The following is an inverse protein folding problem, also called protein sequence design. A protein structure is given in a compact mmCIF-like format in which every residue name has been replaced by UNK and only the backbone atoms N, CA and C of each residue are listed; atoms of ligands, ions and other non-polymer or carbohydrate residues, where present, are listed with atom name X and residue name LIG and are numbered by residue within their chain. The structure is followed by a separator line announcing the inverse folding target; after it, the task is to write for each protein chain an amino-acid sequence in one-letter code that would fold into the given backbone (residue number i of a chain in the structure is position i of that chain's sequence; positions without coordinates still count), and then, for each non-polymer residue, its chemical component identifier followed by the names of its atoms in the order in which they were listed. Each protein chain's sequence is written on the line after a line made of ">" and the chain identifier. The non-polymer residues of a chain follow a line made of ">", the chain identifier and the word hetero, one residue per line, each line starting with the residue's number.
data_IF_831380782004
#
_entry.id   IF_831380782004
#
_cell.length_a   1.000
_cell.length_b   1.000
_cell.length_c   1.000
_cell.angle_alpha   90.00
_cell.angle_beta   90.00
_cell.angle_gamma   90.00
#
_symmetry.space_group_name_H-M   'P 1'
#
loop_
_entity.id
_entity.type
_entity.pdbx_description
1 polymer ?
#
# COMPACT_ATOMS: atom_id res chain seq x y z
N UNK A 1 -16.06 -35.81 47.93
CA UNK A 1 -15.43 -36.64 46.74
C UNK A 1 -15.71 -35.23 45.31
N UNK A 2 -14.51 -35.04 44.63
CA UNK A 2 -14.28 -34.65 43.46
C UNK A 2 -15.07 -33.95 42.89
N UNK A 3 -14.25 -32.30 42.88
CA UNK A 3 -13.65 -32.22 41.17
C UNK A 3 -14.13 -31.81 40.12
N UNK A 4 -13.32 -30.74 39.41
CA UNK A 4 -13.28 -30.04 38.05
C UNK A 4 -14.32 -29.09 37.77
N UNK A 5 -14.40 -27.60 37.54
CA UNK A 5 -13.27 -27.10 36.26
C UNK A 5 -13.86 -27.08 35.31
N UNK A 6 -13.63 -25.24 34.92
CA UNK A 6 -13.55 -24.83 33.75
C UNK A 6 -14.53 -24.88 32.71
N UNK A 7 -15.00 -24.02 31.76
CA UNK A 7 -14.55 -23.43 30.65
C UNK A 7 -15.23 -22.31 30.11
N UNK A 8 -15.08 -21.09 30.01
CA UNK A 8 -15.55 -20.13 28.71
C UNK A 8 -15.07 -18.27 29.15
N UNK A 9 -13.98 -18.52 29.03
CA UNK A 9 -13.14 -17.77 28.67
C UNK A 9 -12.61 -17.31 27.79
N UNK A 10 -12.83 -17.40 26.72
CA UNK A 10 -12.24 -16.93 25.39
C UNK A 10 -12.48 -16.44 23.57
N UNK A 11 -13.74 -15.48 24.67
CA UNK A 11 -13.44 -14.37 23.70
C UNK A 11 -12.85 -13.38 23.65
N UNK A 12 -12.39 -12.65 24.50
CA UNK A 12 -11.71 -11.36 24.68
C UNK A 12 -9.93 -11.59 24.31
N UNK A 13 -9.43 -12.32 23.57
CA UNK A 13 -8.19 -12.17 23.93
C UNK A 13 -7.55 -12.20 22.07
N UNK A 14 -8.66 -12.21 21.27
CA UNK A 14 -8.20 -12.31 19.66
C UNK A 14 -8.43 -10.72 19.44
N UNK A 15 -9.37 -9.64 20.30
CA UNK A 15 -9.43 -8.12 19.86
C UNK A 15 -8.71 -7.15 20.06
N UNK A 16 -7.77 -7.34 21.23
CA UNK A 16 -6.60 -6.38 21.57
C UNK A 16 -4.65 -6.88 21.11
N UNK A 17 -5.06 -8.19 20.40
CA UNK A 17 -3.77 -8.31 19.18
C UNK A 17 -4.27 -7.74 17.83
N UNK A 18 -5.50 -7.65 17.21
CA UNK A 18 -5.52 -7.21 16.11
C UNK A 18 -5.61 -6.15 15.90
N UNK A 19 -6.52 -4.68 16.87
CA UNK A 19 -6.49 -3.43 16.83
C UNK A 19 -4.50 -3.42 17.09
N UNK A 20 -3.91 -3.71 18.12
CA UNK A 20 -2.69 -3.73 18.49
C UNK A 20 -1.74 -3.71 16.92
N UNK A 21 -2.33 -4.57 15.95
CA UNK A 21 -1.61 -5.11 14.66
C UNK A 21 -1.78 -3.97 13.73
N UNK A 22 -3.13 -3.89 13.58
CA UNK A 22 -3.68 -2.75 12.74
C UNK A 22 -3.14 -1.03 13.06
N UNK A 23 -3.07 -1.15 14.36
CA UNK A 23 -2.08 0.72 14.74
C UNK A 23 -0.24 0.38 14.22
N UNK A 24 0.13 -1.04 14.24
CA UNK A 24 1.43 -1.31 13.67
C UNK A 24 1.59 -0.77 12.38
N UNK A 25 0.50 -1.58 11.76
CA UNK A 25 -0.05 -1.34 10.26
C UNK A 25 0.03 -0.27 9.94
N UNK A 26 -0.77 0.79 10.44
CA UNK A 26 -1.14 2.39 10.22
C UNK A 26 0.01 2.81 9.77
N UNK A 27 0.70 2.82 11.28
CA UNK A 27 1.63 3.29 11.53
C UNK A 27 2.81 3.09 10.35
N UNK A 28 3.09 1.65 9.85
CA UNK A 28 4.06 1.54 9.11
C UNK A 28 3.89 2.21 7.74
N UNK A 29 2.44 2.42 7.20
CA UNK A 29 1.78 2.73 6.06
C UNK A 29 1.90 4.34 6.13
N UNK A 30 2.04 5.16 7.33
CA UNK A 30 1.73 6.27 7.50
C UNK A 30 3.18 6.84 7.48
N UNK A 31 4.45 6.21 7.94
CA UNK A 31 5.22 6.51 8.30
C UNK A 31 6.07 5.87 7.14
N UNK A 32 6.45 4.85 6.58
CA UNK A 32 7.15 4.59 5.50
C UNK A 32 6.75 4.38 3.84
N UNK A 33 5.56 4.26 3.84
CA UNK A 33 4.88 3.71 2.51
C UNK A 33 4.40 5.41 1.83
N UNK A 34 3.92 6.11 2.50
CA UNK A 34 3.19 6.80 2.12
C UNK A 34 4.06 8.33 1.94
N UNK A 35 5.37 8.82 2.59
CA UNK A 35 6.21 9.74 2.22
C UNK A 35 6.60 9.28 0.95
N UNK A 36 7.16 7.73 0.28
CA UNK A 36 6.94 7.18 -1.23
C UNK A 36 6.08 7.55 -2.33
N UNK A 37 4.83 7.66 -1.63
CA UNK A 37 3.20 7.83 -2.62
C UNK A 37 3.71 9.15 -2.72
N UNK A 38 3.77 10.06 -2.05
CA UNK A 38 3.38 11.90 -1.75
C UNK A 38 4.44 12.00 -2.71
N UNK A 39 5.74 11.07 -2.26
CA UNK A 39 6.52 12.05 -3.63
C UNK A 39 6.36 11.60 -4.94
N UNK A 40 6.30 10.68 -5.18
CA UNK A 40 5.58 9.67 -6.46
C UNK A 40 4.37 10.70 -7.26
N UNK A 41 3.50 11.36 -6.01
CA UNK A 41 2.15 12.19 -7.09
C UNK A 41 3.16 13.57 -6.87
N UNK A 42 3.74 14.33 -6.26
CA UNK A 42 4.33 15.21 -6.40
C UNK A 42 4.76 15.55 -7.89
N UNK A 43 5.81 14.36 -8.02
CA UNK A 43 6.61 14.16 -9.12
C UNK A 43 5.63 14.27 -10.46
N UNK A 44 4.97 13.33 -10.38
CA UNK A 44 3.55 13.14 -11.27
C UNK A 44 2.39 14.41 -11.46
N UNK A 45 2.68 15.12 -10.61
CA UNK A 45 1.58 16.57 -10.71
C UNK A 45 2.51 17.62 -11.35
N UNK A 46 4.02 17.43 -10.87
CA UNK A 46 4.71 18.48 -11.80
C UNK A 46 4.55 18.35 -12.89
N UNK A 47 4.20 16.60 -13.60
CA UNK A 47 4.77 16.91 -15.11
C UNK A 47 2.78 16.21 -15.69
N UNK A 48 1.98 17.48 -15.05
CA UNK A 48 0.61 17.71 -15.82
C UNK A 48 -0.40 15.87 -15.57
N UNK A 49 -0.24 15.53 -14.43
CA UNK A 49 -1.38 14.27 -13.56
C UNK A 49 -1.54 14.84 -12.75
N UNK A 50 -2.95 15.11 -12.82
CA UNK A 50 -3.70 14.69 -11.36
C UNK A 50 -3.64 13.47 -10.77
N UNK A 51 -2.85 13.81 -9.60
CA UNK A 51 -2.70 12.92 -8.46
C UNK A 51 -3.50 12.61 -6.91
N UNK A 52 -4.15 11.98 -6.28
CA UNK A 52 -4.51 12.45 -5.16
C UNK A 52 -3.51 10.90 -4.28
N UNK A 53 -3.18 10.85 -3.39
CA UNK A 53 -2.68 10.21 -2.34
C UNK A 53 -3.44 10.29 -0.86
N UNK A 54 -4.46 9.06 -0.41
CA UNK A 54 -4.86 8.95 0.71
C UNK A 54 -5.15 7.83 1.12
N UNK A 55 -4.94 7.54 2.95
CA UNK A 55 -4.83 6.32 3.89
C UNK A 55 -6.21 6.26 4.01
N UNK A 56 -6.82 5.36 3.73
CA UNK A 56 -8.45 4.86 4.31
C UNK A 56 -8.52 3.42 4.93
N UNK A 57 -9.17 3.59 5.69
CA UNK A 57 -9.97 2.51 6.43
C UNK A 57 -11.12 1.77 6.07
N UNK A 58 -10.96 0.53 4.92
CA UNK A 58 -11.87 0.03 4.37
C UNK A 58 -11.65 -1.40 5.11
N UNK A 59 -13.27 -1.41 5.34
CA UNK A 59 -13.65 -2.45 5.79
C UNK A 59 -12.58 -3.01 6.84
N UNK A 60 -12.35 -2.01 7.87
CA UNK A 60 -10.99 -1.78 8.85
C UNK A 60 -9.73 -2.62 8.36
N UNK A 61 -9.38 -2.56 7.06
CA UNK A 61 -8.49 -2.45 6.48
C UNK A 61 -7.37 -0.89 6.25
N UNK A 62 -6.42 -1.15 7.15
CA UNK A 62 -5.74 0.18 6.56
C UNK A 62 -5.43 -0.01 4.63
N UNK A 63 -5.70 0.72 3.76
CA UNK A 63 -5.32 0.82 2.82
C UNK A 63 -4.42 2.18 1.99
N UNK A 64 -3.24 2.34 1.91
CA UNK A 64 -3.04 3.17 0.96
C UNK A 64 -3.01 3.34 -0.51
N UNK A 65 -3.87 4.70 -1.40
CA UNK A 65 -4.04 4.64 -2.41
C UNK A 65 -3.29 5.82 -2.96
N UNK A 66 -2.61 5.57 -3.97
CA UNK A 66 -2.81 6.35 -5.29
C UNK A 66 -3.30 6.87 -6.49
N UNK A 67 -4.29 7.10 -6.24
CA UNK A 67 -5.04 7.95 -7.71
C UNK A 67 -4.55 8.38 -8.29
N UNK A 68 -4.50 8.00 -10.13
CA UNK A 68 -3.53 9.06 -11.02
C UNK A 68 -4.96 9.13 -12.27
N UNK A 69 -4.99 10.27 -12.63
CA UNK A 69 -5.79 10.48 -14.04
C UNK A 69 -5.10 11.85 -14.84
N UNK A 70 -5.41 11.71 -16.14
CA UNK A 70 -5.30 12.68 -16.85
C UNK A 70 -5.85 14.36 -16.50
N UNK A 71 -5.06 15.11 -16.59
CA UNK A 71 -6.37 16.17 -16.61
C UNK A 71 -7.66 16.29 -17.72
N UNK A 72 -8.86 16.17 -17.66
CA UNK A 72 -10.07 16.07 -18.34
C UNK A 72 -10.19 14.75 -18.54
N UNK A 73 -9.36 13.64 -17.85
CA UNK A 73 -10.36 12.77 -18.22
C UNK A 73 -10.81 11.96 -17.04
N UNK A 74 -11.60 10.69 -17.43
CA UNK A 74 -12.54 9.95 -15.91
C UNK A 74 -12.32 9.22 -16.17
N UNK A 75 -11.41 8.93 -16.82
CA UNK A 75 -10.62 7.37 -16.23
C UNK A 75 -8.98 7.74 -14.91
N UNK A 76 -9.46 6.66 -13.63
CA UNK A 76 -8.40 7.24 -13.06
C UNK A 76 -8.05 5.43 -12.77
N UNK A 77 -6.41 5.50 -12.80
CA UNK A 77 -5.73 4.18 -12.65
C UNK A 77 -5.29 4.58 -11.39
N UNK A 78 -5.33 3.65 -10.16
CA UNK A 78 -4.60 3.40 -8.98
C UNK A 78 -3.83 2.23 -8.57
N UNK A 79 -2.78 2.33 -7.77
CA UNK A 79 -1.97 2.14 -6.88
C UNK A 79 -2.23 1.89 -5.59
N UNK A 80 -2.49 1.03 -4.95
CA UNK A 80 -2.76 0.18 -3.88
C UNK A 80 -2.06 -0.26 -3.15
N UNK A 81 -1.65 -0.20 -1.14
CA UNK A 81 -1.33 -0.88 -0.50
C UNK A 81 -2.34 -1.07 0.41
N UNK A 82 -2.85 -2.53 0.52
CA UNK A 82 -4.11 -3.15 1.36
C UNK A 82 -3.59 -3.93 2.44
N UNK A 83 -3.15 -4.05 3.71
CA UNK A 83 -3.56 -4.48 4.83
C UNK A 83 -4.13 -5.76 5.03
N UNK A 84 -3.48 -7.48 4.91
CA UNK A 84 -4.54 -8.12 5.15
C UNK A 84 -4.25 -8.86 6.67
N UNK A 85 -4.91 -8.22 7.46
CA UNK A 85 -4.63 -8.48 8.87
C UNK A 85 -4.82 -10.07 9.45
N UNK A 86 -5.90 -10.50 9.29
CA UNK A 86 -5.76 -12.12 9.35
C UNK A 86 -4.41 -13.06 8.63
N UNK A 87 -3.91 -12.46 7.79
CA UNK A 87 -3.13 -13.09 7.14
C UNK A 87 -1.51 -12.49 7.24
N UNK A 88 -1.81 -11.55 8.33
CA UNK A 88 -0.66 -10.77 8.22
C UNK A 88 0.33 -10.45 7.06
N UNK A 89 -0.50 -10.03 5.90
CA UNK A 89 0.64 -9.62 4.68
C UNK A 89 -0.19 -8.51 4.22
N UNK A 90 0.73 -7.86 3.24
CA UNK A 90 0.03 -6.90 2.01
C UNK A 90 -0.08 -6.91 0.96
N UNK A 91 -1.13 -6.41 0.35
CA UNK A 91 -1.49 -6.78 -1.17
C UNK A 91 -1.68 -5.48 -1.69
N UNK A 92 0.01 -5.66 -2.58
CA UNK A 92 -0.27 -4.74 -3.98
C UNK A 92 -1.35 -4.93 -5.32
N UNK A 93 -1.91 -3.63 -5.03
CA UNK A 93 -3.07 -3.43 -6.35
C UNK A 93 -2.65 -2.40 -7.07
N UNK A 94 -2.28 -2.63 -8.48
CA UNK A 94 -2.23 -1.83 -9.20
C UNK A 94 -3.38 -2.23 -10.05
N UNK A 95 -4.52 -1.22 -11.22
CA UNK A 95 -5.32 -1.14 -11.38
C UNK A 95 -5.42 -0.13 -12.54
N UNK A 96 -5.29 -0.36 -14.16
CA UNK A 96 -4.98 0.39 -14.99
C UNK A 96 -5.96 0.96 -15.66
N UNK A 97 -6.74 1.65 -15.97
CA UNK A 97 -7.77 1.91 -16.23
C UNK A 97 -8.39 2.65 -17.72
N UNK A 98 -7.20 2.27 -18.87
CA UNK A 98 -6.73 2.41 -20.00
C UNK A 98 -7.19 0.57 -20.67
N UNK A 99 -6.95 -0.28 -19.80
CA UNK A 99 -6.46 -1.49 -20.20
C UNK A 99 -7.84 -2.44 -19.57
N UNK A 100 -8.52 -1.80 -18.28
CA UNK A 100 -9.11 -2.62 -17.39
C UNK A 100 -8.57 -3.54 -16.55
N UNK A 101 -6.84 -3.73 -16.95
CA UNK A 101 -6.24 -4.65 -15.97
C UNK A 101 -6.12 -4.20 -14.53
N UNK A 102 -5.66 -5.59 -13.68
CA UNK A 102 -5.89 -5.43 -12.17
C UNK A 102 -4.49 -6.44 -11.78
N UNK A 103 -3.58 -5.75 -11.36
CA UNK A 103 -2.24 -6.36 -10.99
C UNK A 103 -2.74 -6.62 -9.35
N UNK A 104 -2.70 -7.78 -9.01
CA UNK A 104 -2.32 -8.47 -7.53
C UNK A 104 -1.28 -8.69 -7.09
N UNK A 105 -0.49 -8.46 -6.15
CA UNK A 105 0.73 -9.54 -5.44
C UNK A 105 0.44 -8.96 -4.13
N UNK A 106 1.05 -10.31 -3.53
CA UNK A 106 0.97 -10.20 -2.15
C UNK A 106 2.37 -10.37 -1.28
N UNK A 107 2.82 -9.95 -0.66
CA UNK A 107 3.51 -10.24 -0.12
C UNK A 107 4.01 -10.08 1.61
N UNK A 108 4.80 -10.50 2.49
CA UNK A 108 4.60 -10.51 3.85
C UNK A 108 4.28 -9.15 4.14
N UNK A 109 3.96 -8.89 5.46
CA UNK A 109 4.02 -7.77 5.76
C UNK A 109 5.31 -6.79 6.63
N UNK A 110 6.20 -7.81 7.17
CA UNK A 110 7.56 -7.19 7.71
C UNK A 110 8.64 -7.18 6.44
N UNK A 111 7.73 -6.63 5.40
CA UNK A 111 8.40 -6.50 4.05
C UNK A 111 8.87 -5.63 3.01
N UNK A 112 7.96 -4.68 4.23
CA UNK A 112 7.60 -2.90 3.44
C UNK A 112 8.87 -2.94 3.46
N UNK A 113 9.55 -2.55 2.37
CA UNK A 113 10.68 -2.44 1.96
C UNK A 113 10.67 -1.04 0.77
N UNK A 114 11.16 0.08 1.09
CA UNK A 114 11.09 1.39 0.18
C UNK A 114 11.75 1.01 -1.12
N UNK A 115 12.82 0.04 -1.56
CA UNK A 115 12.96 -0.26 -2.76
C UNK A 115 12.00 -0.85 -3.51
N UNK A 116 11.57 -1.65 -2.97
CA UNK A 116 10.10 -2.29 -3.49
C UNK A 116 8.96 -1.29 -4.06
N UNK A 117 8.33 -0.63 -2.82
CA UNK A 117 7.15 0.45 -3.08
C UNK A 117 7.77 1.01 -4.20
N UNK A 118 9.20 1.93 -4.21
CA UNK A 118 9.71 2.85 -5.73
C UNK A 118 9.72 1.86 -6.43
N UNK A 119 9.96 0.62 -6.84
CA UNK A 119 10.04 -0.11 -8.08
C UNK A 119 8.76 0.34 -8.03
N UNK A 120 7.62 -0.37 -7.58
CA UNK A 120 6.24 -0.40 -8.00
C UNK A 120 5.80 0.71 -9.00
N UNK A 121 5.83 2.30 -7.79
CA UNK A 121 5.66 2.87 -8.26
C UNK A 121 5.94 3.64 -9.25
N UNK A 122 7.62 3.00 -9.71
CA UNK A 122 8.07 3.56 -11.17
C UNK A 122 7.60 2.96 -12.20
N UNK A 123 7.44 1.49 -11.79
CA UNK A 123 6.60 0.82 -12.55
C UNK A 123 5.40 0.65 -13.25
N UNK A 124 3.90 1.08 -12.14
CA UNK A 124 2.99 2.02 -12.45
C UNK A 124 2.99 3.27 -13.05
N UNK A 125 3.59 4.24 -12.64
CA UNK A 125 3.70 4.93 -13.78
C UNK A 125 4.56 4.98 -15.54
N UNK A 126 5.45 4.59 -15.58
CA UNK A 126 5.39 3.94 -16.73
C UNK A 126 5.27 3.64 -17.79
N UNK A 127 4.30 1.90 -17.03
CA UNK A 127 3.31 1.76 -17.82
C UNK A 127 1.78 2.35 -18.04
N UNK A 128 1.46 3.40 -16.95
CA UNK A 128 -0.11 3.84 -17.22
C UNK A 128 0.48 4.56 -17.79
N UNK A 129 1.20 5.73 -17.41
CA UNK A 129 1.26 7.17 -18.05
C UNK A 129 2.63 7.39 -19.00
N UNK A 130 3.33 6.63 -19.12
CA UNK A 130 4.64 6.56 -19.98
C UNK A 130 5.73 7.64 -19.11
N UNK A 131 5.73 7.75 -17.58
CA UNK A 131 5.94 8.78 -17.03
C UNK A 131 7.41 7.97 -16.19
N UNK A 132 8.66 8.07 -16.98
CA UNK A 132 9.67 7.88 -15.73
C UNK A 132 9.53 7.87 -14.60
N UNK A 133 10.25 7.70 -13.35
CA UNK A 133 10.61 8.27 -11.91
C UNK A 133 11.59 8.49 -11.36
N UNK A 134 12.36 9.08 -12.73
CA UNK A 134 13.88 9.24 -12.49
C UNK A 134 14.51 9.46 -11.66
N UNK A 135 13.77 10.27 -10.09
CA UNK A 135 14.57 10.54 -9.05
C UNK A 135 14.50 9.38 -8.57
N UNK A 136 13.84 7.88 -8.70
CA UNK A 136 14.02 6.60 -7.55
C UNK A 136 15.47 5.80 -8.34
N UNK A 137 15.84 6.53 -9.20
CA UNK A 137 16.93 6.06 -9.31
C UNK A 137 18.56 6.58 -9.32
N UNK A 138 18.44 7.99 -8.30
CA UNK A 138 18.84 8.57 -7.41
C UNK A 138 19.08 8.27 -6.19
N UNK A 139 17.91 7.57 -5.81
CA UNK A 139 17.17 7.25 -4.15
C UNK A 139 18.23 5.72 -3.94
N UNK A 140 18.10 4.87 -4.91
CA UNK A 140 18.59 3.40 -5.05
C UNK A 140 19.71 3.77 -6.49
N UNK A 141 20.67 4.21 -6.09
CA UNK A 141 21.65 3.99 -7.25
C UNK A 141 21.34 2.35 -7.64
N UNK A 142 22.53 1.96 -8.62
CA UNK A 142 22.47 0.75 -9.11
C UNK A 142 24.05 0.70 -8.77
N UNK A 143 23.93 -0.57 -7.45
CA UNK A 143 24.88 -0.59 -6.99
C UNK A 143 25.94 -0.21 -6.09
N UNK A 144 25.25 -1.22 -4.92
CA UNK A 144 26.02 -1.64 -3.92
C UNK A 144 26.00 -3.20 -3.26
N UNK A 145 26.94 -4.30 -3.90
CA UNK A 145 26.57 -5.07 -3.26
C UNK A 145 27.92 -5.90 -1.80
#
# INVERSE_FOLDING_TARGET
>A
MNTLRKLHDTHELHDVSDDSTRQAFTLALSEKARPLFEEAASYARNHDLDVVVDLVLEHDKPRLILAVSRPGDDTVSSYSLVANLASQRMLHEEFYADSGDIHRQESLLASINEKVIDTRLANFFRKGFALPLDYINERHPIGFW
#
